data_IF_155714781009
#
_entry.id   IF_155714781009
#
_cell.length_a   1.000
_cell.length_b   1.000
_cell.length_c   1.000
_cell.angle_alpha   90.00
_cell.angle_beta   90.00
_cell.angle_gamma   90.00
#
_symmetry.space_group_name_H-M   'P 1'
#
loop_
_entity.id
_entity.type
_entity.pdbx_description
1 polymer ?
#
# COMPACT_ATOMS: atom_id res chain seq x y z
N UNK A 1 -8.78 -3.05 -21.78
CA UNK A 1 -9.57 -2.26 -20.74
C UNK A 1 -8.74 -2.56 -19.58
N UNK A 2 -7.66 -2.39 -19.22
CA UNK A 2 -6.73 -4.06 -18.05
C UNK A 2 -5.92 -2.70 -16.93
N UNK A 3 -5.79 -1.54 -17.19
CA UNK A 3 -4.92 -0.56 -16.50
C UNK A 3 -5.20 -0.65 -15.24
N UNK A 4 -6.67 -0.68 -15.15
CA UNK A 4 -7.25 -0.02 -14.06
C UNK A 4 -6.97 -1.31 -12.71
N UNK A 5 -6.81 -2.63 -13.02
CA UNK A 5 -6.08 -3.36 -12.32
C UNK A 5 -4.74 -2.93 -11.87
N UNK A 6 -3.83 -2.78 -12.58
CA UNK A 6 -2.80 -2.40 -12.06
C UNK A 6 -2.16 -0.93 -11.11
N UNK A 7 -3.77 -0.25 -11.35
CA UNK A 7 -3.57 0.99 -10.71
C UNK A 7 -3.97 0.77 -9.03
N UNK A 8 -5.06 -0.68 -8.91
CA UNK A 8 -5.65 -0.51 -7.64
C UNK A 8 -4.38 -0.53 -6.11
N UNK A 9 -3.40 -1.16 -6.39
CA UNK A 9 -2.08 -0.71 -5.58
C UNK A 9 -2.19 0.78 -5.37
N UNK A 10 -1.84 1.56 -6.08
CA UNK A 10 -1.71 2.86 -5.99
C UNK A 10 -2.78 4.06 -5.74
N UNK A 11 -3.92 2.99 -5.93
CA UNK A 11 -5.09 3.75 -5.68
C UNK A 11 -5.56 3.63 -4.00
N UNK A 12 -5.17 2.48 -3.17
CA UNK A 12 -5.36 2.08 -2.25
C UNK A 12 -4.51 2.81 -0.96
N UNK A 13 -2.81 2.82 -1.65
CA UNK A 13 -1.65 3.63 -0.90
C UNK A 13 -2.10 4.82 -0.95
N UNK A 14 -3.05 5.83 -1.84
CA UNK A 14 -3.30 7.13 -1.85
C UNK A 14 -1.91 7.85 -2.38
N UNK A 15 -1.38 6.97 -3.49
CA UNK A 15 -0.40 7.84 -4.22
C UNK A 15 -0.84 7.78 -6.03
N UNK A 16 -2.22 7.52 -6.21
CA UNK A 16 -2.48 8.52 -7.86
C UNK A 16 -2.70 9.71 -7.61
N UNK A 17 -2.31 10.29 -8.57
CA UNK A 17 -3.00 11.90 -8.93
C UNK A 17 -4.53 12.00 -8.98
N UNK A 18 -5.16 13.04 -9.11
CA UNK A 18 -6.54 13.27 -8.45
C UNK A 18 -7.22 12.65 -9.84
N UNK A 19 -6.51 12.98 -11.20
CA UNK A 19 -7.24 12.21 -12.34
C UNK A 19 -7.13 11.33 -12.19
N UNK A 20 -6.55 10.53 -12.42
CA UNK A 20 -6.43 8.91 -12.18
C UNK A 20 -6.94 8.62 -11.39
N UNK A 21 -7.16 8.94 -10.07
CA UNK A 21 -7.75 8.25 -8.69
C UNK A 21 -9.61 8.59 -9.40
N UNK A 22 -9.90 9.73 -10.14
CA UNK A 22 -11.22 9.84 -10.43
C UNK A 22 -11.24 8.42 -11.50
N UNK A 23 -10.72 8.34 -12.21
CA UNK A 23 -11.13 7.17 -13.18
C UNK A 23 -11.08 5.68 -13.00
N UNK A 24 -10.41 5.86 -11.37
CA UNK A 24 -10.86 4.21 -10.95
C UNK A 24 -12.11 3.84 -10.09
N UNK A 25 -12.11 5.24 -9.56
CA UNK A 25 -13.54 5.54 -9.02
C UNK A 25 -14.78 5.12 -9.55
N UNK A 26 -14.39 5.66 -10.90
CA UNK A 26 -15.61 5.73 -11.66
C UNK A 26 -15.95 4.14 -12.00
N UNK A 27 -14.60 3.57 -12.30
CA UNK A 27 -14.48 2.41 -12.66
C UNK A 27 -15.02 1.25 -11.91
N UNK A 28 -14.57 1.05 -10.51
CA UNK A 28 -14.68 0.88 -9.11
C UNK A 28 -16.12 0.95 -9.22
N UNK A 29 -17.28 2.17 -9.27
CA UNK A 29 -18.10 1.88 -9.20
C UNK A 29 -19.39 1.29 -10.21
N UNK A 30 -18.76 1.12 -11.35
CA UNK A 30 -19.57 -0.01 -12.43
C UNK A 30 -18.94 -1.59 -12.96
N UNK A 31 -17.78 -1.79 -11.66
CA UNK A 31 -17.58 -3.39 -11.95
C UNK A 31 -16.88 -4.04 -11.05
N UNK A 32 -18.03 -5.01 -10.33
CA UNK A 32 -17.46 -5.67 -9.42
C UNK A 32 -16.22 -6.54 -9.13
N UNK A 33 -16.11 -6.94 -10.45
CA UNK A 33 -14.79 -8.12 -10.35
C UNK A 33 -13.71 -6.62 -10.27
N UNK A 34 -13.50 -6.26 -10.33
CA UNK A 34 -12.10 -4.78 -9.72
C UNK A 34 -12.44 -3.90 -8.24
N UNK A 35 -13.68 -4.62 -8.16
CA UNK A 35 -14.34 -4.07 -6.72
C UNK A 35 -13.91 -5.54 -5.55
N UNK A 36 -13.58 -6.56 -6.16
CA UNK A 36 -13.00 -7.77 -5.33
C UNK A 36 -11.80 -7.61 -5.28
N UNK A 37 -11.26 -7.90 -6.25
CA UNK A 37 -9.90 -7.36 -6.54
C UNK A 37 -9.55 -6.31 -5.09
N UNK A 38 -9.61 -4.90 -5.59
CA UNK A 38 -9.51 -3.90 -4.30
C UNK A 38 -9.76 -4.10 -2.89
N UNK A 39 -11.11 -5.10 -2.47
CA UNK A 39 -10.83 -5.41 -1.39
C UNK A 39 -10.16 -6.59 -0.79
N UNK A 40 -9.47 -7.54 -1.56
CA UNK A 40 -8.87 -7.96 -1.25
C UNK A 40 -7.41 -7.63 -1.35
N UNK A 41 -7.04 -6.58 -1.95
CA UNK A 41 -5.73 -6.53 -1.90
C UNK A 41 -5.65 -5.17 0.11
N UNK A 42 -7.23 -5.06 -0.38
CA UNK A 42 -7.04 -4.12 1.48
C UNK A 42 -7.44 -4.98 2.30
N UNK A 43 -7.79 -6.04 2.06
CA UNK A 43 -7.61 -7.45 3.39
C UNK A 43 -5.86 -7.49 3.28
N UNK A 44 -5.24 -8.36 2.37
CA UNK A 44 -4.69 -8.85 2.29
C UNK A 44 -3.41 -7.50 3.18
N UNK A 45 -3.27 -6.22 3.06
CA UNK A 45 -2.74 -4.71 3.33
C UNK A 45 -3.06 -5.45 5.29
N UNK A 46 -4.42 -4.98 5.20
CA UNK A 46 -4.68 -5.40 6.78
C UNK A 46 -3.90 -6.36 7.72
N UNK A 47 -4.24 -7.86 6.82
CA UNK A 47 -3.46 -8.97 7.27
C UNK A 47 -1.55 -8.75 7.60
N UNK A 48 -0.80 -8.05 6.87
CA UNK A 48 0.22 -7.57 6.81
C UNK A 48 0.41 -6.66 8.29
N UNK A 49 -0.49 -5.28 8.01
CA UNK A 49 -0.51 -4.53 9.04
C UNK A 49 -0.56 -5.20 10.46
N UNK A 50 -0.95 -6.19 10.57
CA UNK A 50 -1.54 -6.74 12.10
C UNK A 50 -0.28 -7.51 12.59
N UNK A 51 0.94 -8.01 11.62
CA UNK A 51 2.09 -8.64 12.02
C UNK A 51 2.57 -7.80 13.08
N UNK A 52 2.72 -8.31 13.90
CA UNK A 52 4.00 -7.71 15.32
C UNK A 52 5.25 -7.29 15.17
N UNK A 53 5.74 -5.88 15.18
CA UNK A 53 6.90 -5.68 14.74
C UNK A 53 8.25 -6.29 15.58
N UNK A 54 8.75 -6.70 15.07
CA UNK A 54 9.79 -7.56 15.70
C UNK A 54 10.67 -6.12 16.52
N UNK A 55 11.07 -6.16 17.62
CA UNK A 55 11.70 -5.02 18.41
C UNK A 55 13.63 -5.07 17.81
N UNK A 56 13.42 -4.63 17.70
CA UNK A 56 15.44 -4.25 17.02
C UNK A 56 16.74 -4.87 17.65
N UNK A 57 17.09 -5.12 17.62
CA UNK A 57 18.54 -5.71 18.09
C UNK A 57 19.23 -4.27 19.46
N UNK A 58 19.01 -4.79 20.90
CA UNK A 58 20.30 -3.70 21.68
C UNK A 58 21.16 -3.50 20.67
N UNK A 59 22.00 -3.79 19.89
CA UNK A 59 23.13 -3.83 19.15
C UNK A 59 23.31 -2.58 17.96
N UNK A 60 21.16 -2.30 17.44
CA UNK A 60 21.37 -1.93 16.43
C UNK A 60 21.68 -0.43 16.21
N UNK A 61 21.47 0.47 17.25
CA UNK A 61 21.78 1.71 17.65
C UNK A 61 23.20 2.27 17.39
N UNK A 62 24.12 1.58 18.41
CA UNK A 62 25.37 1.81 19.00
C UNK A 62 26.28 1.14 17.37
N UNK A 63 25.76 0.24 16.57
CA UNK A 63 26.61 0.03 15.03
C UNK A 63 25.66 1.18 14.17
N UNK A 64 24.91 1.76 14.27
CA UNK A 64 24.54 3.05 13.33
C UNK A 64 24.99 4.29 13.81
N UNK A 65 25.25 4.53 14.96
CA UNK A 65 25.74 5.69 15.38
C UNK A 65 26.87 6.25 14.85
N UNK A 66 28.06 5.59 14.36
CA UNK A 66 28.86 6.44 13.81
C UNK A 66 28.59 6.81 12.33
N UNK A 67 27.60 6.20 12.05
CA UNK A 67 27.26 6.59 10.43
C UNK A 67 26.40 8.02 10.56
N UNK A 68 26.16 8.69 11.67
CA UNK A 68 25.38 9.59 11.69
C UNK A 68 25.62 10.62 12.59
N UNK A 69 26.80 10.57 13.06
CA UNK A 69 27.23 11.98 13.81
C UNK A 69 28.00 12.83 13.15
N UNK A 70 27.11 13.93 12.66
CA UNK A 70 27.19 15.34 12.10
C UNK A 70 28.52 16.22 12.84
#
# INVERSE_FOLDING_TARGET
>A
MDHVRDDLSAYLDGALASAERAVVDAHLAGCATCRGAAAELRLTARLIAAVPLPLPSRRLVPALAPRFAW
#
